data_IF_896953139946
#
_entry.id   IF_896953139946
#
_cell.length_a   1.000
_cell.length_b   1.000
_cell.length_c   1.000
_cell.angle_alpha   90.00
_cell.angle_beta   90.00
_cell.angle_gamma   90.00
#
_symmetry.space_group_name_H-M   'P 1'
#
loop_
_entity.id
_entity.type
_entity.pdbx_description
1 polymer ?
#
# COMPACT_ATOMS: atom_id res chain seq x y z
N UNK A 1 -16.92 10.63 -9.68
CA UNK A 1 -16.51 9.20 -10.82
C UNK A 1 -15.30 9.59 -10.31
N UNK A 2 -14.54 8.75 -10.03
CA UNK A 2 -13.06 8.36 -9.90
C UNK A 2 -12.57 7.25 -11.26
N UNK A 3 -11.83 8.13 -11.98
CA UNK A 3 -10.86 7.22 -12.85
C UNK A 3 -9.56 7.28 -12.37
N UNK A 4 -9.18 5.96 -11.46
CA UNK A 4 -8.19 5.56 -11.77
C UNK A 4 -7.50 4.86 -12.49
N UNK A 5 -6.21 5.39 -12.99
CA UNK A 5 -5.12 4.58 -13.98
C UNK A 5 -4.82 3.45 -13.72
N UNK A 6 -4.98 1.97 -13.69
CA UNK A 6 -4.16 1.18 -13.00
C UNK A 6 -3.38 0.73 -14.73
N UNK A 7 -2.39 1.30 -14.05
CA UNK A 7 -0.73 0.91 -15.40
C UNK A 7 -0.70 -0.60 -15.13
N UNK A 8 -0.45 -0.89 -16.42
CA UNK A 8 0.00 -2.35 -16.16
C UNK A 8 -0.80 -3.54 -16.67
N UNK A 9 -2.17 -3.44 -17.40
CA UNK A 9 -2.75 -4.74 -18.13
C UNK A 9 -3.78 -3.87 -19.44
N UNK A 10 -3.60 -4.17 -20.24
CA UNK A 10 -4.00 -4.42 -21.53
C UNK A 10 -5.71 -4.02 -21.94
N UNK A 11 -5.80 -3.00 -22.45
CA UNK A 11 -7.06 -2.18 -22.20
C UNK A 11 -8.28 -2.34 -22.65
N UNK A 12 -9.03 -3.73 -22.64
CA UNK A 12 -10.16 -4.36 -22.74
C UNK A 12 -10.48 -4.89 -21.70
N UNK A 13 -9.97 -5.27 -20.37
CA UNK A 13 -10.27 -6.39 -19.26
C UNK A 13 -10.27 -5.32 -18.22
N UNK A 14 -10.39 -3.93 -17.98
CA UNK A 14 -10.66 -2.78 -17.35
C UNK A 14 -12.21 -1.98 -17.52
N UNK A 15 -13.01 -2.67 -17.82
CA UNK A 15 -14.27 -1.52 -18.51
C UNK A 15 -15.32 -1.52 -16.99
N UNK A 16 -15.15 -1.59 -15.90
CA UNK A 16 -15.98 -1.05 -14.97
C UNK A 16 -15.39 -1.73 -13.53
N UNK A 17 -14.80 -0.37 -13.00
CA UNK A 17 -14.34 -0.28 -11.46
C UNK A 17 -16.20 0.48 -10.34
N UNK A 18 -16.43 -0.67 -9.83
CA UNK A 18 -17.62 0.24 -8.86
C UNK A 18 -16.91 0.30 -7.53
N UNK A 19 -17.56 1.58 -7.56
CA UNK A 19 -17.08 1.97 -5.67
C UNK A 19 -18.20 2.07 -4.90
N UNK A 20 -18.63 1.06 -4.46
CA UNK A 20 -19.82 1.03 -3.55
C UNK A 20 -18.95 1.60 -2.15
N UNK A 21 -18.75 2.93 -1.63
CA UNK A 21 -18.87 3.75 -0.10
C UNK A 21 -20.58 3.62 -0.11
N UNK A 22 -20.71 3.74 1.34
CA UNK A 22 -21.37 3.89 2.36
C UNK A 22 -20.39 4.70 3.06
N UNK A 23 -20.92 5.97 3.43
CA UNK A 23 -20.62 7.09 4.48
C UNK A 23 -21.50 6.41 5.56
N UNK A 24 -21.07 5.54 6.48
CA UNK A 24 -21.68 5.86 7.73
C UNK A 24 -21.47 6.92 8.73
N UNK A 25 -22.54 7.52 9.32
CA UNK A 25 -22.52 8.70 10.14
C UNK A 25 -21.89 7.82 10.95
N UNK A 26 -20.87 7.86 11.79
CA UNK A 26 -20.91 6.96 13.17
C UNK A 26 -21.44 8.07 14.32
N UNK A 27 -21.86 8.67 14.04
CA UNK A 27 -22.50 9.43 15.26
C UNK A 27 -23.84 9.38 15.77
N UNK A 28 -24.54 7.72 15.15
CA UNK A 28 -25.91 7.51 15.27
C UNK A 28 -25.43 6.01 16.30
N UNK A 29 -24.29 5.23 16.46
CA UNK A 29 -24.17 4.08 16.50
C UNK A 29 -23.33 3.79 17.89
N UNK A 30 -22.71 4.33 18.48
CA UNK A 30 -21.77 4.95 19.47
C UNK A 30 -22.51 5.33 20.87
N UNK A 31 -23.13 4.35 21.57
CA UNK A 31 -23.55 4.68 22.94
C UNK A 31 -21.88 4.62 23.60
N UNK A 32 -21.00 5.55 23.31
CA UNK A 32 -19.61 5.65 24.16
C UNK A 32 -19.53 6.45 25.24
N UNK A 33 -19.62 5.73 26.54
CA UNK A 33 -19.08 6.21 27.86
C UNK A 33 -18.33 7.19 27.59
N UNK A 34 -18.11 8.43 28.30
CA UNK A 34 -16.62 9.30 28.49
C UNK A 34 -16.05 9.39 27.28
N UNK A 35 -15.54 10.80 26.33
CA UNK A 35 -14.36 11.84 26.27
C UNK A 35 -13.83 11.78 25.12
N UNK A 36 -13.79 10.17 24.16
CA UNK A 36 -13.19 10.69 22.69
C UNK A 36 -14.38 10.50 22.00
N UNK A 37 -14.42 12.19 21.55
CA UNK A 37 -15.40 12.22 20.20
C UNK A 37 -14.62 11.24 18.96
N UNK A 38 -14.47 9.97 18.60
CA UNK A 38 -14.71 9.39 17.56
C UNK A 38 -13.93 9.99 16.19
N UNK A 39 -13.51 10.03 15.99
CA UNK A 39 -13.01 10.96 14.62
C UNK A 39 -14.18 10.14 13.70
N UNK A 40 -14.54 11.10 12.55
CA UNK A 40 -15.53 10.29 11.36
C UNK A 40 -14.65 9.93 10.56
N UNK A 41 -15.08 8.48 10.42
CA UNK A 41 -14.52 7.21 9.55
C UNK A 41 -15.32 7.27 8.01
N UNK A 42 -14.35 7.19 7.23
CA UNK A 42 -15.27 6.31 5.62
C UNK A 42 -14.91 5.05 5.60
N UNK A 43 -15.97 4.67 5.40
CA UNK A 43 -16.04 2.78 5.59
C UNK A 43 -16.55 1.78 4.12
N UNK A 44 -15.86 1.40 3.14
CA UNK A 44 -16.54 0.80 2.04
C UNK A 44 -15.66 -0.33 1.20
N UNK A 45 -16.53 -0.79 0.65
CA UNK A 45 -15.84 -2.20 -0.25
C UNK A 45 -15.53 -1.61 -1.53
N UNK A 46 -14.34 -1.82 -2.31
CA UNK A 46 -14.44 -2.04 -3.66
C UNK A 46 -14.20 -2.93 -4.05
N UNK A 47 -15.56 -3.01 -4.90
CA UNK A 47 -15.52 -4.72 -5.98
C UNK A 47 -15.01 -4.70 -7.40
N UNK A 48 -14.33 -5.82 -7.65
CA UNK A 48 -14.07 -5.69 -9.07
C UNK A 48 -15.49 -6.21 -9.63
N UNK A 49 -16.00 -5.76 -10.97
CA UNK A 49 -17.21 -6.43 -11.79
C UNK A 49 -16.37 -6.71 -13.14
N UNK A 50 -16.20 -7.99 -13.48
CA UNK A 50 -15.70 -8.63 -14.56
C UNK A 50 -15.39 -10.11 -14.28
N UNK A 51 -14.95 -10.93 -15.35
CA UNK A 51 -14.41 -12.01 -15.23
C UNK A 51 -13.04 -12.19 -14.45
N UNK A 52 -13.27 -13.33 -13.49
CA UNK A 52 -12.05 -13.52 -13.10
C UNK A 52 -11.09 -13.67 -13.34
N UNK A 53 -9.77 -12.49 -13.36
CA UNK A 53 -8.88 -12.83 -14.05
C UNK A 53 -7.78 -14.22 -13.02
N UNK A 54 -7.20 -14.64 -14.01
CA UNK A 54 -6.37 -15.96 -13.80
C UNK A 54 -4.69 -15.13 -13.21
N UNK A 55 -4.42 -14.96 -12.12
CA UNK A 55 -3.14 -14.31 -11.66
C UNK A 55 -1.98 -15.02 -12.47
N UNK A 56 -0.69 -14.50 -12.71
CA UNK A 56 0.26 -14.85 -13.32
C UNK A 56 1.11 -15.68 -11.91
N UNK A 57 2.15 -16.84 -12.69
CA UNK A 57 3.01 -17.12 -11.23
C UNK A 57 3.83 -15.93 -11.21
N UNK A 58 4.36 -15.41 -10.12
CA UNK A 58 5.89 -14.54 -10.17
C UNK A 58 7.22 -15.27 -10.07
N UNK A 59 8.28 -14.75 -11.20
CA UNK A 59 8.91 -15.66 -11.66
C UNK A 59 10.36 -15.31 -10.51
N UNK A 60 10.69 -15.91 -9.71
CA UNK A 60 11.60 -15.88 -8.75
C UNK A 60 12.89 -16.36 -8.85
N UNK A 61 13.83 -16.43 -8.44
CA UNK A 61 15.32 -16.78 -8.14
C UNK A 61 15.15 -18.23 -7.41
N UNK A 62 15.79 -19.50 -7.35
CA UNK A 62 15.48 -20.29 -6.51
C UNK A 62 15.94 -19.95 -5.25
N UNK A 63 16.73 -19.47 -4.38
CA UNK A 63 16.72 -18.80 -2.97
C UNK A 63 15.39 -18.50 -2.38
N UNK A 64 14.65 -16.82 -2.96
CA UNK A 64 13.41 -16.32 -2.55
C UNK A 64 12.07 -17.15 -2.92
N UNK A 65 12.32 -18.27 -4.43
CA UNK A 65 11.29 -19.13 -4.74
C UNK A 65 11.04 -20.04 -3.09
N UNK A 66 12.29 -20.49 -2.28
CA UNK A 66 12.47 -21.39 -1.04
C UNK A 66 11.58 -21.05 0.00
N UNK A 67 11.21 -19.75 0.36
CA UNK A 67 10.57 -19.30 0.91
C UNK A 67 10.00 -19.38 1.18
N UNK A 68 8.94 -19.81 -0.11
CA UNK A 68 6.90 -20.26 -0.22
C UNK A 68 7.23 -21.83 0.05
N UNK A 69 6.24 -22.11 0.41
CA UNK A 69 5.51 -23.54 0.55
C UNK A 69 4.63 -23.59 -1.07
N UNK A 70 3.81 -22.83 -1.46
CA UNK A 70 3.66 -23.22 -2.94
C UNK A 70 4.30 -21.90 -3.76
N UNK A 71 3.62 -21.68 -4.83
CA UNK A 71 3.67 -20.73 -5.90
C UNK A 71 3.72 -19.61 -5.84
N UNK A 72 4.31 -18.43 -5.64
CA UNK A 72 3.89 -16.90 -5.86
C UNK A 72 3.46 -16.76 -6.90
N UNK A 73 1.48 -16.34 -6.57
CA UNK A 73 1.10 -15.66 -7.41
C UNK A 73 1.29 -14.30 -7.69
N UNK A 74 1.27 -13.50 -8.24
CA UNK A 74 0.83 -11.80 -9.07
C UNK A 74 0.09 -11.11 -8.45
N UNK A 75 0.35 -10.42 -7.64
CA UNK A 75 -1.17 -9.66 -6.29
C UNK A 75 -1.09 -8.15 -6.56
N UNK A 76 -0.82 -7.92 -7.78
CA UNK A 76 -1.13 -6.10 -8.77
C UNK A 76 -2.78 -6.23 -8.77
N UNK A 77 -3.23 -7.51 -9.21
CA UNK A 77 -4.67 -7.37 -8.51
C UNK A 77 -5.02 -8.35 -7.96
N UNK A 78 -5.29 -8.49 -7.07
CA UNK A 78 -5.71 -9.08 -5.80
C UNK A 78 -7.42 -9.62 -5.58
N UNK A 79 -8.33 -10.21 -6.13
CA UNK A 79 -9.59 -10.66 -5.89
C UNK A 79 -10.34 -11.24 -5.02
N UNK A 80 -10.93 -10.96 -4.06
CA UNK A 80 -11.55 -12.25 -2.43
C UNK A 80 -12.67 -12.46 -2.81
N UNK A 81 -13.01 -13.87 -2.69
CA UNK A 81 -13.89 -14.70 -2.81
C UNK A 81 -15.18 -13.82 -2.64
N UNK A 82 -15.55 -13.04 -2.49
CA UNK A 82 -16.95 -11.80 -2.51
C UNK A 82 -16.10 -10.84 -3.38
N UNK A 83 -15.77 -10.73 -4.37
CA UNK A 83 -15.47 -9.83 -5.12
C UNK A 83 -15.02 -8.27 -5.01
N UNK A 84 -14.45 -8.61 -3.37
CA UNK A 84 -13.36 -7.22 -2.84
C UNK A 84 -12.27 -7.22 -3.62
N UNK A 85 -11.89 -6.29 -3.91
CA UNK A 85 -10.46 -5.58 -4.83
C UNK A 85 -9.53 -5.21 -3.63
N UNK A 86 -8.83 -6.28 -3.22
CA UNK A 86 -7.21 -5.61 -2.51
C UNK A 86 -6.35 -4.71 -3.27
N UNK A 87 -5.54 -4.25 -2.28
CA UNK A 87 -4.35 -3.19 -3.04
C UNK A 87 -5.02 -2.09 -3.58
N UNK A 88 -6.16 -1.39 -3.23
CA UNK A 88 -6.63 0.07 -3.80
C UNK A 88 -6.50 0.73 -2.61
N UNK A 89 -5.84 1.96 -3.19
CA UNK A 89 -5.64 3.07 -2.21
C UNK A 89 -6.67 4.17 -2.24
N UNK A 90 -7.57 4.40 -1.78
CA UNK A 90 -8.82 5.19 -1.47
C UNK A 90 -8.38 6.19 -0.27
N UNK A 91 -8.35 7.76 -0.97
CA UNK A 91 -8.14 8.76 -0.55
C UNK A 91 -8.93 10.27 -0.13
N UNK A 92 -9.84 11.13 0.42
CA UNK A 92 -10.19 12.24 -0.01
C UNK A 92 -9.76 13.43 -0.64
N UNK A 93 -9.98 13.52 -1.69
CA UNK A 93 -9.22 14.32 -2.65
C UNK A 93 -9.12 16.07 -2.15
N UNK A 94 -10.55 16.36 -1.75
CA UNK A 94 -10.50 17.67 -1.42
C UNK A 94 -11.17 17.55 0.34
N UNK A 95 -10.13 17.54 1.23
CA UNK A 95 -10.45 16.98 2.74
C UNK A 95 -10.65 18.78 3.20
N UNK A 96 -11.79 18.44 4.04
CA UNK A 96 -12.32 19.67 4.85
C UNK A 96 -11.05 20.62 5.46
N UNK A 97 -11.02 22.16 5.59
CA UNK A 97 -10.27 22.74 6.52
C UNK A 97 -9.50 22.25 7.64
N UNK A 98 -8.59 22.75 7.67
CA UNK A 98 -7.91 22.16 9.55
C UNK A 98 -6.56 21.62 9.24
N UNK A 99 -6.34 21.19 10.96
CA UNK A 99 -4.80 20.96 10.68
C UNK A 99 -4.81 19.53 11.11
N UNK A 100 -3.87 18.42 10.46
CA UNK A 100 -4.28 17.27 11.22
C UNK A 100 -3.03 16.32 11.24
N UNK A 101 -2.85 15.77 12.52
CA UNK A 101 -1.97 16.08 13.54
C UNK A 101 -0.79 14.50 12.60
N UNK A 102 -0.22 14.54 12.12
CA UNK A 102 0.80 13.48 12.15
C UNK A 102 0.52 12.45 13.19
N UNK A 103 0.32 10.86 12.44
CA UNK A 103 0.41 9.98 13.51
C UNK A 103 1.66 9.71 14.22
N UNK A 104 1.57 9.35 15.40
CA UNK A 104 2.99 9.33 16.25
C UNK A 104 3.44 7.82 15.72
N UNK A 105 3.15 6.70 15.55
CA UNK A 105 3.15 5.67 15.00
C UNK A 105 3.41 5.54 13.81
N UNK A 106 4.93 4.86 13.52
CA UNK A 106 5.54 4.95 12.58
C UNK A 106 4.41 3.42 11.52
N UNK A 107 4.53 3.78 10.34
CA UNK A 107 4.37 3.22 9.54
C UNK A 107 5.44 1.93 8.80
N UNK A 108 4.75 0.65 8.18
CA UNK A 108 5.72 -0.62 8.25
C UNK A 108 5.98 -0.68 6.95
N UNK A 109 7.02 -0.83 6.32
CA UNK A 109 7.28 -1.95 5.42
C UNK A 109 8.41 -2.61 5.46
N UNK A 110 7.80 -4.42 5.19
CA UNK A 110 8.66 -5.34 5.42
C UNK A 110 9.09 -6.05 4.31
N UNK A 111 10.03 -6.67 4.32
CA UNK A 111 10.51 -7.52 3.14
C UNK A 111 10.99 -9.05 4.00
N UNK A 112 9.61 -9.15 3.50
CA UNK A 112 9.91 -11.19 3.84
C UNK A 112 9.46 -11.90 2.78
N UNK A 113 9.86 -13.06 2.49
CA UNK A 113 9.75 -13.84 1.41
C UNK A 113 9.95 -12.96 -0.01
N UNK A 114 11.03 -12.36 -0.32
CA UNK A 114 11.47 -11.39 -1.39
C UNK A 114 10.15 -10.54 -1.69
N UNK A 115 9.04 -10.44 -0.55
CA UNK A 115 7.65 -9.41 -1.46
C UNK A 115 8.05 -8.42 -0.03
N UNK A 116 7.63 -6.94 -0.81
CA UNK A 116 7.17 -5.88 0.05
C UNK A 116 6.05 -6.21 0.63
N UNK A 117 5.87 -6.16 1.96
CA UNK A 117 4.34 -5.62 2.78
C UNK A 117 4.66 -4.71 3.52
N UNK A 118 3.24 -3.91 3.32
CA UNK A 118 2.41 -4.16 2.80
C UNK A 118 2.29 -3.42 1.17
N UNK A 119 1.80 -4.02 0.42
CA UNK A 119 1.80 -3.86 -1.12
C UNK A 119 1.38 -1.97 -1.50
N UNK A 120 0.63 -1.75 -1.15
CA UNK A 120 0.04 -0.54 -0.82
C UNK A 120 -0.49 0.02 0.58
N UNK A 121 0.32 1.27 0.71
CA UNK A 121 -0.07 1.87 2.33
C UNK A 121 0.05 3.56 2.07
N UNK A 122 -0.52 4.26 2.92
CA UNK A 122 -0.28 5.56 2.79
C UNK A 122 0.28 5.94 4.20
N UNK A 123 1.06 7.16 4.52
CA UNK A 123 1.79 7.45 5.05
C UNK A 123 1.45 9.11 5.47
N UNK A 124 1.52 9.80 6.28
CA UNK A 124 1.63 11.49 6.66
C UNK A 124 3.04 11.90 6.17
N UNK A 125 2.78 13.02 5.60
CA UNK A 125 3.89 13.71 5.33
C UNK A 125 4.67 13.92 6.93
N UNK A 126 5.23 13.87 7.37
CA UNK A 126 6.72 13.79 8.08
C UNK A 126 6.43 12.38 9.26
N UNK A 127 5.39 11.26 8.65
CA UNK A 127 5.14 9.98 9.71
C UNK A 127 6.42 9.34 9.06
N UNK A 128 7.13 8.77 10.36
CA UNK A 128 7.99 8.04 10.21
C UNK A 128 7.88 6.87 8.92
N UNK A 129 8.63 6.01 7.96
CA UNK A 129 8.58 4.98 7.88
C UNK A 129 9.39 3.90 8.04
N UNK A 130 9.10 2.81 8.98
CA UNK A 130 10.27 2.25 9.19
C UNK A 130 10.22 1.04 7.93
N UNK A 131 11.64 0.79 7.37
CA UNK A 131 12.09 -0.64 6.76
C UNK A 131 12.60 -1.25 7.24
N UNK A 132 11.94 -2.66 7.34
CA UNK A 132 12.70 -3.88 8.03
C UNK A 132 12.96 -5.10 6.28
N UNK A 133 14.26 -5.64 6.85
CA UNK A 133 14.42 -7.09 6.26
C UNK A 133 14.04 -8.00 7.01
N UNK A 134 13.51 -9.24 6.79
CA UNK A 134 12.87 -10.34 7.20
C UNK A 134 13.85 -11.49 6.73
N UNK A 135 14.34 -11.28 5.69
CA UNK A 135 14.58 -12.57 4.45
C UNK A 135 16.33 -12.12 4.96
N UNK A 136 16.64 -13.98 4.99
CA UNK A 136 18.14 -14.20 5.59
C UNK A 136 18.89 -13.90 3.96
N UNK A 137 18.89 -12.85 3.34
CA UNK A 137 19.75 -12.30 2.40
C UNK A 137 19.40 -11.20 2.22
N UNK A 138 20.29 -10.32 1.03
CA UNK A 138 20.25 -9.03 0.76
C UNK A 138 19.01 -8.40 0.05
N UNK A 139 18.46 -7.27 0.20
CA UNK A 139 17.30 -6.28 -0.37
C UNK A 139 17.62 -5.02 -0.43
N UNK A 140 17.15 -4.42 -1.39
CA UNK A 140 16.75 -2.68 -1.42
C UNK A 140 15.86 -2.40 -1.27
N UNK A 141 15.64 -1.03 -0.38
CA UNK A 141 14.24 -0.42 -0.56
C UNK A 141 14.94 1.00 -1.75
N UNK A 142 14.12 0.80 -2.73
CA UNK A 142 14.90 2.13 -4.02
C UNK A 142 13.50 3.06 -3.96
N UNK A 143 13.14 4.28 -3.54
CA UNK A 143 11.92 5.09 -4.28
C UNK A 143 12.05 5.91 -5.68
N UNK A 144 11.28 5.50 -5.98
CA UNK A 144 11.07 6.17 -7.19
C UNK A 144 10.19 7.87 -7.09
N UNK A 145 10.39 8.46 -6.01
CA UNK A 145 9.96 10.00 -6.30
C UNK A 145 10.19 10.80 -6.75
N UNK A 146 8.90 11.67 -7.38
CA UNK A 146 9.32 12.90 -8.14
C UNK A 146 9.19 14.20 -7.21
N UNK A 147 8.64 14.43 -5.78
CA UNK A 147 8.38 15.23 -5.04
C UNK A 147 9.18 15.57 -4.06
N UNK A 148 9.59 14.14 -3.55
CA UNK A 148 10.20 14.10 -2.65
C UNK A 148 12.23 13.11 -2.71
N UNK A 149 12.55 13.92 -1.75
CA UNK A 149 13.90 13.51 -1.99
C UNK A 149 14.57 11.74 -2.27
N UNK A 150 14.26 11.34 -3.26
CA UNK A 150 14.89 9.65 -3.88
C UNK A 150 15.89 9.19 -2.73
N UNK A 151 15.78 7.95 -2.48
CA UNK A 151 16.58 7.43 -2.05
C UNK A 151 17.15 5.69 -2.27
N UNK A 152 17.74 5.31 -2.13
CA UNK A 152 18.18 3.49 -2.46
C UNK A 152 18.89 3.17 -1.27
N UNK A 153 18.49 2.44 0.00
CA UNK A 153 18.63 1.57 1.22
C UNK A 153 19.14 0.48 0.82
N UNK A 154 20.48 -0.23 0.72
CA UNK A 154 20.68 -1.56 1.29
C UNK A 154 20.58 -1.92 2.40
N UNK A 155 19.78 -3.44 2.45
CA UNK A 155 19.55 -3.83 3.52
C UNK A 155 19.86 -5.16 3.60
N UNK A 156 21.32 -5.83 4.15
CA UNK A 156 21.60 -7.26 4.21
C UNK A 156 20.66 -7.98 5.17
N UNK A 157 20.94 -9.01 5.27
CA UNK A 157 20.12 -9.77 5.90
C UNK A 157 20.59 -9.47 8.11
N UNK A 158 19.81 -9.39 9.07
CA UNK A 158 20.05 -8.61 10.30
C UNK A 158 20.51 -7.04 10.39
N UNK A 159 20.43 -6.44 9.08
CA UNK A 159 20.46 -5.07 9.20
C UNK A 159 18.98 -4.41 10.56
N UNK A 160 19.36 -3.38 11.18
CA UNK A 160 18.67 -2.69 11.79
C UNK A 160 17.79 -1.87 11.05
N UNK A 161 16.07 -1.94 11.08
CA UNK A 161 15.65 -1.32 10.85
C UNK A 161 16.18 -0.11 10.01
N UNK A 162 15.31 0.58 9.10
CA UNK A 162 15.82 1.57 8.32
C UNK A 162 14.96 3.18 8.67
N UNK A 163 14.89 4.12 8.79
CA UNK A 163 13.55 4.87 8.86
C UNK A 163 14.19 6.19 7.64
N UNK A 164 12.85 6.55 7.18
CA UNK A 164 12.75 7.69 6.24
C UNK A 164 11.10 8.35 6.75
N UNK A 165 11.40 9.66 6.40
CA UNK A 165 10.49 10.70 6.49
C UNK A 165 10.37 11.44 5.09
N UNK A 166 8.92 11.80 4.94
CA UNK A 166 8.65 12.59 3.80
C UNK A 166 8.01 13.96 3.71
N UNK A 167 8.55 14.77 3.20
CA UNK A 167 8.09 16.32 3.19
C UNK A 167 7.26 16.95 2.72
N UNK A 168 6.62 16.10 1.75
CA UNK A 168 5.80 16.52 0.65
C UNK A 168 4.73 15.64 0.31
N UNK A 169 3.51 15.87 0.35
CA UNK A 169 2.20 14.79 -0.18
C UNK A 169 2.63 14.39 -1.78
N UNK A 170 2.67 13.25 -1.97
CA UNK A 170 3.14 12.73 -3.01
C UNK A 170 2.40 11.49 -3.07
N UNK A 171 2.02 10.78 -4.93
CA UNK A 171 1.55 9.45 -4.39
C UNK A 171 1.03 8.91 -6.68
N UNK A 172 1.60 7.97 -6.60
CA UNK A 172 2.16 6.71 -5.65
C UNK A 172 3.28 7.26 -5.75
N UNK A 173 4.12 6.55 -5.24
CA UNK A 173 5.65 6.55 -5.32
C UNK A 173 5.63 5.24 -5.12
N UNK A 174 6.51 4.86 -6.35
CA UNK A 174 7.11 3.21 -6.49
C UNK A 174 8.20 2.84 -5.50
N UNK A 175 8.10 1.98 -5.03
CA UNK A 175 8.66 1.40 -4.02
C UNK A 175 9.77 0.28 -4.66
N UNK A 176 10.96 -0.19 -4.76
CA UNK A 176 11.56 -1.52 -5.69
C UNK A 176 12.37 -1.86 -5.05
N UNK A 177 12.91 -3.51 -5.12
CA UNK A 177 14.49 -3.87 -4.52
C UNK A 177 15.15 -4.13 -6.23
N UNK A 178 16.16 -3.71 -6.17
CA UNK A 178 16.93 -4.08 -7.56
C UNK A 178 17.68 -5.21 -7.74
N UNK A 179 17.90 -5.82 -6.41
CA UNK A 179 18.17 -7.31 -6.50
C UNK A 179 16.78 -8.10 -6.72
N UNK A 180 15.66 -8.41 -6.56
CA UNK A 180 14.60 -8.90 -7.05
C UNK A 180 13.54 -8.10 -7.30
N UNK A 181 13.74 -8.24 -9.17
CA UNK A 181 12.95 -7.16 -9.71
C UNK A 181 11.19 -6.90 -9.53
N UNK A 182 11.44 -8.15 -9.03
CA UNK A 182 9.25 -8.55 -8.87
C UNK A 182 9.01 -7.80 -7.53
N UNK A 183 9.88 -7.53 -6.46
CA UNK A 183 9.50 -6.99 -5.19
C UNK A 183 9.24 -5.23 -5.69
N UNK A 184 7.75 -5.24 -5.81
CA UNK A 184 7.69 -3.69 -5.70
C UNK A 184 5.96 -3.19 -4.96
N UNK A 185 5.90 -2.10 -4.78
CA UNK A 185 5.17 -1.47 -3.34
C UNK A 185 4.92 -0.20 -4.05
N UNK A 186 3.64 0.32 -3.23
CA UNK A 186 3.26 1.83 -3.60
C UNK A 186 2.89 2.48 -2.52
N UNK A 187 3.14 3.76 -2.42
CA UNK A 187 3.08 4.37 -1.54
C UNK A 187 2.80 5.71 -1.58
N UNK A 188 1.56 6.05 -0.86
CA UNK A 188 1.29 7.80 -1.08
C UNK A 188 1.84 8.30 0.33
N UNK A 189 2.09 9.41 0.24
CA UNK A 189 2.22 10.70 0.94
C UNK A 189 1.35 11.13 1.17
N UNK A 190 0.63 11.63 2.10
CA UNK A 190 -0.63 12.48 2.39
C UNK A 190 -0.49 13.29 3.54
N UNK A 191 -0.94 14.78 3.03
CA UNK A 191 -0.82 15.93 4.12
C UNK A 191 -2.18 15.88 4.77
N UNK A 192 -3.17 14.81 4.98
CA UNK A 192 -4.50 14.46 5.68
C UNK A 192 -4.59 13.40 5.37
N UNK A 193 -5.32 12.85 6.53
CA UNK A 193 -6.27 11.43 6.75
C UNK A 193 -6.72 10.28 5.30
#
# INVERSE_FOLDING_TARGET
AFLGTLSGVGDEAFRKLVLEAKVTDVTKKQRATSDDKAAPSLEGTIRFEGPRLKRAPVHMDESSRKLHKAQPLDESILIGKSGGLANVFVYVKNPPPGEYKTPGEPAILDQQGSIFTPRVQGVRVGQELRMKNGDPFIHNVRSLSRKNRQFNIVQPQGTPERKKTFDQAEGPITLKCDFHRWMEAHLWVMDHP
#
